data_IF_605232194281
#
_entry.id   IF_605232194281
#
_cell.length_a   1.000
_cell.length_b   1.000
_cell.length_c   1.000
_cell.angle_alpha   90.00
_cell.angle_beta   90.00
_cell.angle_gamma   90.00
#
_symmetry.space_group_name_H-M   'P 1'
#
loop_
_entity.id
_entity.type
_entity.pdbx_description
1 polymer ?
#
# COMPACT_ATOMS: atom_id res chain seq x y z
N UNK A 1 -24.80 5.87 -62.55
CA UNK A 1 -23.35 4.79 -62.48
C UNK A 1 -22.13 5.30 -62.52
N UNK A 2 -22.13 5.54 -64.02
CA UNK A 2 -20.56 5.82 -64.11
C UNK A 2 -20.42 7.20 -63.43
N UNK A 3 -21.32 8.35 -63.17
CA UNK A 3 -20.76 9.52 -62.55
C UNK A 3 -20.70 9.39 -60.77
N UNK A 4 -21.28 7.75 -60.57
CA UNK A 4 -21.06 7.05 -58.94
C UNK A 4 -19.91 6.67 -58.74
N UNK A 5 -19.68 6.00 -59.94
CA UNK A 5 -18.41 5.14 -59.80
C UNK A 5 -17.24 6.14 -60.39
N UNK A 6 -17.30 7.10 -60.71
CA UNK A 6 -16.27 8.15 -60.59
C UNK A 6 -16.20 9.27 -59.88
N UNK A 7 -17.26 9.50 -58.79
CA UNK A 7 -17.36 10.40 -57.78
C UNK A 7 -16.43 9.13 -56.66
N UNK A 8 -16.59 8.14 -56.52
CA UNK A 8 -16.44 6.80 -55.62
C UNK A 8 -14.77 6.85 -55.96
N UNK A 9 -14.67 6.77 -57.21
CA UNK A 9 -12.71 6.48 -57.57
C UNK A 9 -12.20 7.97 -57.05
N UNK A 10 -12.66 9.22 -57.42
CA UNK A 10 -12.30 10.29 -56.41
C UNK A 10 -11.96 10.49 -55.27
N UNK A 11 -13.03 10.03 -54.29
CA UNK A 11 -12.90 9.71 -53.15
C UNK A 11 -11.91 8.81 -52.67
N UNK A 12 -11.93 7.79 -53.26
CA UNK A 12 -10.42 6.93 -52.67
C UNK A 12 -9.29 7.08 -53.51
N UNK A 13 -9.29 8.16 -54.27
CA UNK A 13 -7.77 8.66 -54.77
C UNK A 13 -7.54 10.29 -53.57
N UNK A 14 -8.46 10.76 -53.30
CA UNK A 14 -8.43 11.87 -52.88
C UNK A 14 -7.56 11.54 -51.56
N UNK A 15 -7.21 10.61 -51.01
CA UNK A 15 -5.88 10.40 -49.64
C UNK A 15 -4.51 10.25 -50.32
N UNK A 16 -4.29 10.15 -51.68
CA UNK A 16 -3.28 10.23 -52.15
C UNK A 16 -2.61 11.30 -53.17
N UNK A 17 -3.47 11.94 -53.06
CA UNK A 17 -3.41 13.28 -53.99
C UNK A 17 -3.14 14.78 -52.31
N UNK A 18 -3.65 14.33 -51.61
CA UNK A 18 -3.19 15.46 -50.56
C UNK A 18 -1.96 15.24 -50.06
N UNK A 19 -1.42 16.13 -49.29
CA UNK A 19 -0.08 16.27 -49.34
C UNK A 19 -0.37 16.61 -47.56
N UNK A 20 -0.25 15.58 -46.89
CA UNK A 20 -0.43 15.90 -45.17
C UNK A 20 0.67 16.08 -44.50
N UNK A 21 1.63 16.41 -45.10
CA UNK A 21 2.77 17.20 -44.05
C UNK A 21 2.67 18.51 -44.22
N UNK A 22 2.15 19.13 -45.19
CA UNK A 22 1.51 20.53 -45.00
C UNK A 22 0.30 20.75 -43.69
N UNK A 23 0.10 19.76 -43.46
CA UNK A 23 -0.85 19.80 -41.90
C UNK A 23 -0.26 19.47 -40.71
N UNK A 24 1.18 19.31 -40.81
CA UNK A 24 1.83 18.59 -39.65
C UNK A 24 1.70 19.58 -38.34
N UNK A 25 2.05 20.89 -38.42
CA UNK A 25 1.53 21.54 -37.32
C UNK A 25 0.16 21.51 -37.13
N UNK A 26 -0.86 21.35 -37.41
CA UNK A 26 -2.31 21.74 -37.48
C UNK A 26 -2.41 20.28 -35.99
N UNK A 27 -2.02 19.14 -36.72
CA UNK A 27 -2.34 18.21 -35.87
C UNK A 27 -1.19 18.04 -34.83
N UNK A 28 0.13 18.25 -34.86
CA UNK A 28 0.86 18.66 -33.45
C UNK A 28 -0.22 19.68 -32.72
N UNK A 29 -0.44 20.33 -33.24
CA UNK A 29 -1.16 21.57 -32.11
C UNK A 29 -2.89 20.80 -31.61
N UNK A 30 -3.50 20.17 -31.93
CA UNK A 30 -4.70 19.12 -32.14
C UNK A 30 -4.04 18.06 -30.88
N UNK A 31 -2.88 17.57 -31.14
CA UNK A 31 -2.66 16.24 -29.64
C UNK A 31 -2.17 17.47 -29.04
N UNK A 32 -1.61 18.55 -28.82
CA UNK A 32 -1.32 19.18 -27.49
C UNK A 32 -2.31 19.93 -26.62
N UNK A 33 -3.26 20.19 -27.48
CA UNK A 33 -4.39 21.07 -26.69
C UNK A 33 -5.14 19.59 -26.13
N UNK A 34 -5.36 18.68 -27.01
CA UNK A 34 -6.17 17.30 -26.03
C UNK A 34 -5.20 16.33 -25.18
N UNK A 35 -3.92 16.54 -25.02
CA UNK A 35 -3.15 15.80 -24.40
C UNK A 35 -1.87 16.51 -23.65
N UNK A 36 -2.19 17.91 -23.56
CA UNK A 36 -1.34 18.56 -22.57
C UNK A 36 0.42 18.43 -22.76
N UNK A 37 0.89 18.01 -23.93
CA UNK A 37 1.99 18.03 -24.24
C UNK A 37 2.07 18.39 -25.91
N UNK A 38 3.58 18.97 -26.09
CA UNK A 38 3.78 19.48 -27.24
C UNK A 38 4.71 18.17 -27.96
N UNK A 39 4.41 17.84 -28.89
CA UNK A 39 4.48 17.06 -30.16
C UNK A 39 5.38 17.22 -31.39
N UNK A 40 6.32 16.67 -31.68
CA UNK A 40 6.89 16.67 -32.73
C UNK A 40 7.31 15.29 -33.42
N UNK A 41 6.66 15.10 -34.86
CA UNK A 41 6.52 14.51 -35.82
C UNK A 41 7.93 14.37 -36.50
N UNK A 42 8.22 13.58 -36.64
CA UNK A 42 9.85 13.63 -37.35
C UNK A 42 10.16 12.61 -38.52
N UNK A 43 8.89 11.67 -38.46
CA UNK A 43 8.31 11.20 -40.28
C UNK A 43 7.48 12.14 -40.74
N UNK A 44 7.36 11.49 -42.55
CA UNK A 44 6.21 11.81 -43.37
C UNK A 44 4.97 11.10 -42.60
N UNK A 45 3.85 12.17 -42.61
CA UNK A 45 2.67 11.52 -42.29
C UNK A 45 1.68 11.05 -43.47
N UNK A 46 1.50 9.87 -42.99
CA UNK A 46 0.66 8.77 -43.90
C UNK A 46 -1.02 8.68 -43.80
N UNK A 47 -1.90 8.58 -44.36
CA UNK A 47 -3.70 8.05 -44.20
C UNK A 47 -3.76 6.79 -44.94
N UNK A 48 -4.55 5.73 -44.34
CA UNK A 48 -4.95 4.85 -44.48
C UNK A 48 -6.12 4.60 -44.49
N UNK A 49 -6.57 4.43 -45.86
CA UNK A 49 -8.17 4.51 -46.40
C UNK A 49 -8.91 3.47 -46.24
N UNK A 50 -8.62 1.98 -46.05
CA UNK A 50 -8.96 1.09 -45.95
C UNK A 50 -8.88 0.64 -44.31
N UNK A 51 -9.77 -0.43 -43.39
CA UNK A 51 -9.97 -0.97 -42.67
C UNK A 51 -9.84 0.35 -41.32
N UNK A 52 -10.77 0.98 -41.04
CA UNK A 52 -10.65 1.96 -40.45
C UNK A 52 -9.65 3.15 -40.90
N UNK A 53 -10.59 4.27 -41.75
CA UNK A 53 -9.20 5.43 -42.05
C UNK A 53 -9.30 6.18 -40.51
N UNK A 54 -7.32 6.55 -40.87
CA UNK A 54 -6.79 7.23 -40.04
C UNK A 54 -5.40 7.60 -40.58
N UNK A 55 -5.13 8.69 -39.91
CA UNK A 55 -3.89 9.36 -40.15
C UNK A 55 -2.44 8.12 -39.14
N UNK A 56 -1.41 7.70 -39.92
CA UNK A 56 -0.52 7.43 -39.22
C UNK A 56 0.80 8.71 -39.41
N UNK A 57 1.00 8.44 -37.86
CA UNK A 57 2.28 9.29 -37.48
C UNK A 57 3.07 8.65 -36.94
N UNK A 58 4.71 8.74 -37.44
CA UNK A 58 5.89 8.02 -37.23
C UNK A 58 6.87 8.53 -35.84
N UNK A 59 7.29 7.89 -35.21
CA UNK A 59 8.23 8.60 -34.50
C UNK A 59 8.41 9.92 -34.08
N UNK A 60 7.21 10.18 -33.26
CA UNK A 60 6.74 11.19 -32.21
C UNK A 60 7.51 11.70 -31.34
N UNK A 61 8.31 12.67 -30.99
CA UNK A 61 8.97 13.24 -29.99
C UNK A 61 7.67 13.69 -28.97
N UNK A 62 8.10 13.96 -27.79
CA UNK A 62 6.94 14.34 -26.72
C UNK A 62 7.52 15.15 -25.76
N UNK A 63 7.51 16.47 -25.78
CA UNK A 63 7.90 17.43 -24.66
C UNK A 63 7.12 17.61 -23.52
N UNK A 64 7.48 17.91 -22.72
CA UNK A 64 6.49 18.55 -21.56
C UNK A 64 6.70 20.33 -22.19
N UNK A 65 6.02 21.21 -21.72
CA UNK A 65 5.47 22.48 -22.24
C UNK A 65 5.97 23.29 -20.76
N UNK A 66 7.54 23.97 -20.63
CA UNK A 66 7.39 25.03 -19.45
C UNK A 66 8.32 26.15 -19.73
N UNK A 67 8.06 26.84 -18.63
CA UNK A 67 8.21 28.23 -19.00
C UNK A 67 9.32 28.69 -19.24
N UNK A 68 10.88 28.05 -19.23
CA UNK A 68 11.65 28.48 -19.76
C UNK A 68 12.31 27.41 -21.05
N UNK A 69 11.78 26.23 -21.12
CA UNK A 69 12.70 25.58 -22.21
C UNK A 69 11.46 24.28 -22.13
N UNK A 70 11.03 23.94 -23.75
CA UNK A 70 10.41 22.57 -23.48
C UNK A 70 11.48 21.55 -23.35
N UNK A 71 10.44 20.74 -22.16
CA UNK A 71 11.63 19.21 -21.38
C UNK A 71 11.09 17.84 -22.62
N UNK A 72 12.21 17.33 -22.89
CA UNK A 72 12.02 16.18 -23.61
C UNK A 72 11.49 15.07 -22.52
N UNK A 73 10.69 14.44 -22.70
CA UNK A 73 9.82 13.38 -21.63
C UNK A 73 9.67 12.00 -22.63
N UNK A 74 9.63 11.90 -24.10
CA UNK A 74 9.50 10.59 -24.45
C UNK A 74 9.39 10.79 -26.06
N UNK A 75 9.20 9.24 -26.43
CA UNK A 75 8.77 9.05 -27.77
C UNK A 75 7.79 8.19 -28.09
N UNK A 76 6.97 8.00 -29.18
CA UNK A 76 6.13 6.75 -29.72
C UNK A 76 6.76 6.81 -30.99
N UNK A 77 6.50 5.70 -31.39
CA UNK A 77 7.27 4.94 -32.20
C UNK A 77 5.73 5.23 -33.15
N UNK A 78 4.72 5.26 -32.86
CA UNK A 78 3.36 5.38 -33.79
C UNK A 78 2.28 5.86 -33.34
N UNK A 79 1.73 6.48 -33.77
CA UNK A 79 0.49 7.20 -33.48
C UNK A 79 -0.41 7.01 -34.34
N UNK A 80 -1.78 6.53 -34.19
CA UNK A 80 -3.32 6.32 -35.22
C UNK A 80 -4.09 7.26 -34.58
N UNK A 81 -4.33 8.65 -35.58
CA UNK A 81 -5.66 9.31 -34.98
C UNK A 81 -6.67 8.42 -36.06
N UNK A 82 -7.99 8.27 -35.61
CA UNK A 82 -8.99 7.90 -36.35
C UNK A 82 -9.81 9.00 -37.23
N UNK A 83 -9.19 9.32 -38.45
CA UNK A 83 -9.82 10.62 -39.02
C UNK A 83 -10.44 10.15 -40.19
N UNK A 84 -12.03 11.07 -40.59
CA UNK A 84 -12.30 10.79 -41.90
C UNK A 84 -11.75 11.27 -43.23
N UNK A 85 -11.22 11.04 -44.59
CA UNK A 85 -10.34 11.65 -45.24
C UNK A 85 -11.13 13.39 -45.81
N UNK A 86 -12.22 13.31 -45.84
CA UNK A 86 -13.24 14.42 -45.72
C UNK A 86 -13.06 15.20 -44.36
N UNK A 87 -12.92 15.40 -43.24
CA UNK A 87 -12.43 15.89 -42.15
C UNK A 87 -10.89 16.48 -42.55
N UNK A 88 -10.22 15.75 -42.80
CA UNK A 88 -8.73 16.42 -43.50
C UNK A 88 -8.85 17.64 -44.00
N UNK A 89 -9.35 17.15 -45.46
CA UNK A 89 -9.91 18.17 -46.64
C UNK A 89 -10.48 19.41 -46.32
N UNK A 90 -11.40 19.33 -45.38
CA UNK A 90 -12.23 20.68 -44.79
C UNK A 90 -11.55 20.99 -43.48
N UNK A 91 -10.54 20.61 -43.36
CA UNK A 91 -9.70 21.19 -42.58
C UNK A 91 -9.95 21.07 -41.09
N UNK A 92 -10.89 19.84 -40.80
CA UNK A 92 -11.87 19.82 -39.43
C UNK A 92 -10.99 18.83 -38.76
N UNK A 93 -10.31 19.39 -38.34
CA UNK A 93 -8.77 17.90 -37.68
C UNK A 93 -9.74 17.87 -36.02
N UNK A 94 -10.93 17.02 -35.69
CA UNK A 94 -11.21 16.68 -34.52
C UNK A 94 -10.85 15.22 -33.74
N UNK A 95 -10.00 15.16 -33.46
CA UNK A 95 -8.93 13.65 -33.04
C UNK A 95 -10.05 13.14 -32.27
N UNK A 96 -10.94 12.07 -32.48
CA UNK A 96 -11.49 11.58 -31.30
C UNK A 96 -11.11 10.02 -31.11
N UNK A 97 -10.91 9.52 -31.65
CA UNK A 97 -9.49 7.90 -31.01
C UNK A 97 -8.92 8.42 -31.43
N UNK A 98 -7.85 7.60 -30.49
CA UNK A 98 -5.99 7.85 -30.49
C UNK A 98 -5.89 6.22 -30.38
N UNK A 99 -5.05 5.71 -31.21
CA UNK A 99 -4.40 4.69 -30.87
C UNK A 99 -2.71 4.99 -30.64
N UNK A 100 -1.89 4.60 -29.53
CA UNK A 100 -0.77 4.66 -29.40
C UNK A 100 -0.12 3.15 -29.37
N UNK A 101 0.99 3.21 -30.23
CA UNK A 101 1.73 1.77 -30.46
C UNK A 101 3.35 1.99 -30.40
N UNK A 102 3.72 1.23 -29.13
CA UNK A 102 5.58 1.11 -28.72
C UNK A 102 5.64 2.99 -28.36
N UNK A 103 6.09 2.84 -27.38
CA UNK A 103 6.41 4.04 -26.56
C UNK A 103 7.20 4.25 -25.39
N UNK A 104 7.99 5.26 -25.20
CA UNK A 104 7.88 5.40 -23.64
C UNK A 104 8.17 6.54 -23.54
N UNK A 105 6.98 7.28 -22.27
CA UNK A 105 7.05 8.68 -21.64
C UNK A 105 7.43 8.63 -20.10
N UNK A 106 8.19 9.70 -19.93
CA UNK A 106 8.21 10.08 -18.20
C UNK A 106 7.57 11.15 -17.80
N UNK A 107 6.80 10.98 -17.15
CA UNK A 107 6.05 12.37 -16.80
C UNK A 107 6.26 12.43 -15.14
N UNK A 108 6.47 13.91 -15.32
CA UNK A 108 6.14 14.85 -14.18
C UNK A 108 5.21 14.40 -12.90
N UNK A 109 4.97 14.91 -11.59
CA UNK A 109 4.37 14.93 -10.69
C UNK A 109 3.22 16.30 -10.77
N UNK A 110 2.02 15.57 -11.74
CA UNK A 110 1.13 15.86 -11.96
C UNK A 110 0.32 16.67 -12.97
N UNK A 111 1.07 15.58 -14.25
CA UNK A 111 0.41 15.69 -15.45
C UNK A 111 -1.07 15.23 -15.32
N UNK A 112 -1.03 14.32 -14.72
CA UNK A 112 -2.75 12.99 -14.90
C UNK A 112 -3.78 14.00 -13.91
N UNK A 113 -3.35 15.13 -12.88
CA UNK A 113 -4.31 15.55 -12.03
C UNK A 113 -4.91 16.97 -13.68
N UNK A 114 -3.68 17.45 -13.96
CA UNK A 114 -4.17 18.79 -15.13
C UNK A 114 -5.20 17.87 -16.01
N UNK A 115 -4.63 16.64 -16.76
CA UNK A 115 -5.57 15.77 -17.78
C UNK A 115 -7.11 15.67 -17.29
N UNK A 116 -7.19 15.31 -16.18
CA UNK A 116 -8.45 15.06 -15.41
C UNK A 116 -9.15 16.00 -15.24
N UNK A 117 -8.18 16.82 -14.87
CA UNK A 117 -9.33 18.38 -14.39
C UNK A 117 -10.00 19.57 -15.82
N UNK A 118 -9.16 18.82 -17.18
CA UNK A 118 -9.68 19.88 -18.04
C UNK A 118 -10.37 19.05 -18.97
N UNK A 119 -11.76 19.01 -18.35
CA UNK A 119 -12.86 18.57 -18.95
C UNK A 119 -13.39 18.34 -20.59
N UNK A 120 -13.19 20.47 -20.39
CA UNK A 120 -13.45 20.63 -21.87
C UNK A 120 -12.39 19.77 -23.34
N UNK A 121 -11.18 19.38 -22.61
CA UNK A 121 -10.16 18.34 -24.01
C UNK A 121 -10.75 17.47 -23.93
N UNK A 122 -11.05 16.85 -22.50
CA UNK A 122 -11.40 15.29 -22.76
C UNK A 122 -12.60 15.18 -23.18
N UNK A 123 -13.72 16.14 -23.23
CA UNK A 123 -15.45 16.32 -23.65
C UNK A 123 -15.29 15.73 -25.45
N UNK A 124 -14.03 16.00 -25.72
CA UNK A 124 -14.45 15.25 -27.32
C UNK A 124 -13.80 14.21 -27.71
N UNK A 125 -12.92 13.62 -26.91
CA UNK A 125 -12.58 12.28 -26.72
C UNK A 125 -13.16 10.92 -26.46
N UNK A 126 -13.21 10.00 -27.05
CA UNK A 126 -14.00 8.81 -27.03
C UNK A 126 -13.47 7.49 -26.88
N UNK A 127 -12.08 7.32 -27.22
CA UNK A 127 -11.42 5.89 -27.07
C UNK A 127 -9.79 6.64 -26.98
N UNK A 128 -9.13 5.89 -26.36
CA UNK A 128 -7.91 5.94 -25.99
C UNK A 128 -7.15 4.39 -26.14
N UNK A 129 -6.41 3.80 -27.06
CA UNK A 129 -6.08 3.07 -27.20
C UNK A 129 -4.37 2.78 -27.37
N UNK A 130 -3.83 2.17 -26.20
CA UNK A 130 -2.32 1.80 -25.83
C UNK A 130 -1.84 0.60 -26.27
N UNK A 131 -1.20 0.40 -27.00
CA UNK A 131 -0.84 -0.96 -27.00
C UNK A 131 1.55 -0.59 -26.93
N UNK A 132 1.61 -1.75 -26.20
CA UNK A 132 3.11 -1.59 -25.51
C UNK A 132 3.64 -0.43 -25.27
N UNK A 133 3.09 0.39 -24.08
CA UNK A 133 3.49 1.41 -23.55
C UNK A 133 4.33 1.40 -22.52
N UNK A 134 5.74 2.00 -22.09
CA UNK A 134 6.69 2.11 -20.80
C UNK A 134 6.40 3.45 -20.45
N UNK A 135 5.50 4.01 -19.26
CA UNK A 135 5.34 4.90 -18.41
C UNK A 135 6.38 4.92 -17.36
N UNK A 136 6.84 6.01 -16.95
CA UNK A 136 7.72 6.32 -16.08
C UNK A 136 6.69 7.57 -15.59
N UNK A 137 6.77 7.76 -14.21
CA UNK A 137 6.40 8.78 -13.24
C UNK A 137 7.02 8.89 -12.46
N UNK A 138 7.89 10.40 -12.36
CA UNK A 138 9.06 10.65 -11.43
C UNK A 138 7.89 12.19 -10.85
N UNK A 139 8.63 11.45 -9.66
CA UNK A 139 8.90 13.01 -8.51
C UNK A 139 9.93 13.40 -7.86
N UNK A 140 10.29 14.22 -6.97
CA UNK A 140 11.49 14.72 -6.91
C UNK A 140 12.69 13.77 -6.00
N UNK A 141 11.65 12.83 -5.46
CA UNK A 141 12.31 11.55 -4.77
C UNK A 141 11.96 10.49 -5.01
N UNK A 142 11.52 10.40 -5.96
CA UNK A 142 11.22 8.46 -6.37
C UNK A 142 10.31 8.46 -7.91
N UNK A 143 10.53 7.82 -8.40
CA UNK A 143 9.38 7.14 -9.67
C UNK A 143 9.11 5.59 -9.64
N UNK A 144 7.64 6.01 -10.50
CA UNK A 144 7.36 4.53 -10.39
C UNK A 144 7.23 4.18 -11.90
N UNK A 145 7.44 3.23 -12.49
CA UNK A 145 7.61 2.76 -13.41
C UNK A 145 6.57 1.25 -14.06
N UNK A 146 5.59 1.85 -14.97
CA UNK A 146 5.03 0.67 -15.41
C UNK A 146 5.22 0.37 -16.83
N UNK A 147 5.59 -0.90 -17.10
CA UNK A 147 6.21 -1.17 -18.32
C UNK A 147 4.68 -2.39 -18.96
N UNK A 148 5.41 -2.31 -20.31
CA UNK A 148 4.27 -3.17 -21.22
C UNK A 148 2.68 -2.91 -21.00
N UNK A 149 2.77 -1.74 -21.03
CA UNK A 149 1.32 -1.11 -20.40
C UNK A 149 0.27 -1.46 -22.54
N UNK A 150 -0.66 -2.08 -21.56
CA UNK A 150 -1.95 -2.44 -23.01
C UNK A 150 -3.06 -2.16 -22.68
N UNK A 151 -3.82 -0.80 -23.28
CA UNK A 151 -5.26 -0.33 -22.44
C UNK A 151 -5.87 -0.07 -23.77
N UNK A 152 -7.49 -0.48 -23.20
CA UNK A 152 -8.26 0.48 -23.81
C UNK A 152 -9.43 1.76 -22.76
N UNK A 153 -9.04 2.86 -23.09
CA UNK A 153 -9.44 3.78 -22.17
C UNK A 153 -10.97 4.44 -23.06
N UNK A 154 -11.74 4.72 -22.42
CA UNK A 154 -13.14 4.74 -23.23
C UNK A 154 -13.96 6.20 -21.99
N UNK A 155 -14.23 7.07 -23.06
CA UNK A 155 -15.04 8.44 -22.81
C UNK A 155 -16.43 8.57 -22.92
N UNK A 156 -17.11 8.79 -22.13
CA UNK A 156 -18.47 9.81 -23.57
C UNK A 156 -18.57 11.09 -22.31
N UNK A 157 -18.35 12.30 -23.05
CA UNK A 157 -18.97 13.64 -22.90
C UNK A 157 -18.42 13.84 -21.87
N UNK A 158 -16.52 13.51 -22.14
CA UNK A 158 -15.43 14.32 -21.03
C UNK A 158 -15.53 12.67 -19.40
N UNK A 159 -16.58 11.73 -19.65
CA UNK A 159 -16.39 11.23 -18.77
C UNK A 159 -15.93 9.82 -18.70
N UNK A 160 -14.87 9.44 -18.37
CA UNK A 160 -14.28 8.26 -17.70
C UNK A 160 -15.57 6.70 -17.51
N UNK A 161 -15.94 5.88 -19.07
CA UNK A 161 -16.48 4.92 -18.64
C UNK A 161 -15.87 3.69 -18.30
N UNK A 162 -14.63 3.23 -19.23
CA UNK A 162 -14.06 1.88 -19.10
C UNK A 162 -12.49 2.26 -18.93
N UNK A 163 -11.93 2.08 -18.14
CA UNK A 163 -10.51 1.42 -18.51
C UNK A 163 -10.39 0.01 -18.49
N UNK A 164 -9.68 -0.69 -19.38
CA UNK A 164 -9.17 -2.25 -19.51
C UNK A 164 -7.55 -1.94 -19.31
N UNK A 165 -7.10 -2.00 -18.50
CA UNK A 165 -4.99 -2.26 -18.53
C UNK A 165 -4.56 -3.22 -17.96
N UNK A 166 -3.71 -3.99 -19.06
CA UNK A 166 -2.97 -4.76 -18.28
C UNK A 166 -1.34 -3.38 -18.49
N UNK A 167 -0.56 -4.34 -17.51
CA UNK A 167 1.18 -4.08 -17.72
C UNK A 167 1.65 -4.41 -16.13
N UNK A 168 3.08 -4.29 -16.37
CA UNK A 168 4.51 -4.45 -14.94
C UNK A 168 4.44 -3.61 -14.44
N UNK A 169 3.89 -3.76 -13.03
CA UNK A 169 4.19 -2.76 -12.15
C UNK A 169 5.79 -3.55 -11.11
N UNK A 170 7.15 -2.99 -11.17
CA UNK A 170 8.22 -3.26 -10.96
C UNK A 170 8.58 -5.09 -11.15
N UNK A 171 7.96 -5.51 -12.65
CA UNK A 171 8.32 -6.86 -12.63
C UNK A 171 6.83 -7.82 -12.01
N UNK A 172 5.85 -6.85 -11.61
CA UNK A 172 4.79 -7.89 -11.19
C UNK A 172 3.54 -7.79 -12.53
N UNK A 173 3.32 -8.28 -13.07
CA UNK A 173 2.25 -8.08 -13.86
C UNK A 173 0.64 -8.15 -13.06
N UNK A 174 0.13 -7.09 -13.48
CA UNK A 174 -1.25 -6.56 -12.86
C UNK A 174 -2.22 -6.32 -14.40
N UNK A 175 -3.15 -6.80 -13.57
CA UNK A 175 -4.72 -6.11 -14.93
C UNK A 175 -5.35 -5.45 -13.76
N UNK A 176 -5.97 -3.99 -14.13
CA UNK A 176 -6.97 -3.45 -13.77
C UNK A 176 -8.15 -3.11 -14.49
N UNK A 177 -9.30 -3.15 -14.52
CA UNK A 177 -10.48 -2.94 -14.63
C UNK A 177 -11.68 -1.33 -14.07
N UNK A 178 -11.94 -0.88 -14.84
CA UNK A 178 -12.78 0.47 -14.14
C UNK A 178 -14.06 0.25 -15.00
N UNK A 179 -15.17 0.14 -14.66
CA UNK A 179 -16.94 0.65 -15.10
C UNK A 179 -17.31 1.67 -14.36
N UNK A 180 -17.26 2.62 -15.24
CA UNK A 180 -18.04 3.89 -14.74
C UNK A 180 -19.49 4.05 -15.31
N UNK A 181 -20.45 4.65 -14.66
CA UNK A 181 -22.04 5.01 -14.64
C UNK A 181 -22.13 6.32 -14.30
N UNK A 182 -23.37 6.65 -14.27
CA UNK A 182 -23.89 7.52 -13.82
C UNK A 182 -25.40 7.55 -13.40
N UNK A 183 -25.76 7.74 -12.13
CA UNK A 183 -27.00 7.33 -11.33
C UNK A 183 -27.16 8.36 -9.91
N UNK A 184 -28.36 8.89 -10.53
CA UNK A 184 -29.03 9.92 -9.39
C UNK A 184 -28.34 11.37 -9.72
N UNK A 185 -27.84 11.55 -11.07
CA UNK A 185 -26.83 12.96 -11.16
C UNK A 185 -25.47 12.50 -10.63
N UNK A 186 -24.83 11.50 -9.60
CA UNK A 186 -23.47 10.90 -9.48
C UNK A 186 -22.69 10.41 -10.26
N UNK A 187 -21.43 10.73 -10.16
CA UNK A 187 -20.80 9.25 -10.96
C UNK A 187 -20.95 8.37 -9.77
N UNK A 188 -20.73 7.17 -10.77
CA UNK A 188 -20.18 5.61 -9.60
C UNK A 188 -19.55 4.93 -10.71
N UNK A 189 -19.26 3.90 -9.90
CA UNK A 189 -18.04 3.08 -10.83
C UNK A 189 -17.60 2.08 -10.08
N UNK A 190 -16.91 0.86 -10.94
CA UNK A 190 -16.34 -0.26 -9.94
C UNK A 190 -14.64 -0.43 -10.58
N UNK A 191 -13.77 -0.40 -9.11
CA UNK A 191 -12.70 -0.26 -10.05
C UNK A 191 -12.17 -2.29 -9.67
N UNK A 192 -11.25 -3.13 -10.32
CA UNK A 192 -10.92 -3.92 -9.82
C UNK A 192 -9.39 -4.32 -10.28
N UNK A 193 -8.58 -4.42 -9.47
CA UNK A 193 -6.89 -4.95 -9.87
C UNK A 193 -6.77 -5.87 -9.55
N UNK A 194 -6.07 -6.90 -9.82
CA UNK A 194 -5.51 -8.13 -10.01
C UNK A 194 -4.12 -8.40 -9.73
N UNK A 195 -3.39 -8.96 -9.47
CA UNK A 195 -2.42 -9.84 -9.52
C UNK A 195 -2.24 -11.05 -9.54
N UNK A 196 -2.21 -12.09 -10.70
CA UNK A 196 -2.58 -13.78 -10.34
C UNK A 196 -1.17 -14.10 -9.70
N UNK A 197 0.07 -13.37 -10.32
CA UNK A 197 1.51 -14.05 -9.94
C UNK A 197 1.62 -13.76 -7.97
N UNK A 198 1.42 -12.74 -7.79
CA UNK A 198 1.06 -12.30 -5.57
C UNK A 198 -0.35 -12.97 -5.54
N UNK A 199 -1.00 -13.52 -6.12
CA UNK A 199 -2.59 -14.14 -5.48
C UNK A 199 -3.30 -12.50 -5.06
N UNK A 200 -3.10 -11.68 -5.37
CA UNK A 200 -3.23 -9.94 -4.99
C UNK A 200 -5.48 -9.86 -5.69
N UNK A 201 -5.88 -8.90 -5.21
CA UNK A 201 -6.88 -8.74 -5.59
C UNK A 201 -7.67 -7.38 -5.02
N UNK A 202 -8.06 -6.36 -5.56
CA UNK A 202 -8.93 -5.28 -4.97
C UNK A 202 -9.63 -4.45 -5.34
N UNK A 203 -11.02 -4.94 -5.07
CA UNK A 203 -12.22 -4.55 -6.15
C UNK A 203 -12.39 -3.45 -4.92
N UNK A 204 -13.40 -2.42 -5.70
CA UNK A 204 -13.76 -0.82 -4.98
C UNK A 204 -15.06 -0.44 -5.75
N UNK A 205 -16.72 -0.41 -4.38
CA UNK A 205 -17.57 0.02 -5.32
C UNK A 205 -17.43 1.88 -5.09
N UNK A 206 -17.33 1.92 -5.46
CA UNK A 206 -17.56 3.89 -5.71
C UNK A 206 -18.71 4.22 -6.11
N UNK A 207 -19.42 4.84 -4.73
CA UNK A 207 -20.65 5.38 -4.46
C UNK A 207 -20.92 6.89 -4.86
N UNK A 208 -19.90 7.60 -5.01
CA UNK A 208 -19.43 9.13 -5.52
C UNK A 208 -17.88 9.54 -6.21
N UNK A 209 -18.18 10.11 -7.33
CA UNK A 209 -16.54 10.14 -7.69
C UNK A 209 -16.80 11.74 -8.16
N UNK A 210 -15.56 12.10 -7.86
CA UNK A 210 -15.38 13.74 -8.20
C UNK A 210 -14.11 13.72 -8.41
N UNK A 211 -13.56 13.73 -9.77
CA UNK A 211 -12.02 14.00 -10.26
C UNK A 211 -11.68 14.71 -10.37
N UNK A 212 -12.32 15.83 -10.18
CA UNK A 212 -12.53 17.55 -10.23
C UNK A 212 -11.34 17.94 -8.82
N UNK A 213 -12.12 17.47 -7.15
CA UNK A 213 -11.82 17.51 -6.38
C UNK A 213 -10.80 16.51 -6.14
N UNK A 214 -10.81 15.39 -6.53
CA UNK A 214 -10.04 13.78 -5.89
C UNK A 214 -10.68 13.34 -4.81
N UNK A 215 -12.16 13.65 -4.79
CA UNK A 215 -12.97 12.79 -3.87
C UNK A 215 -13.89 12.12 -4.34
N UNK A 216 -13.72 10.75 -3.49
CA UNK A 216 -14.13 9.27 -3.70
C UNK A 216 -14.69 8.43 -2.35
N UNK A 217 -15.89 8.29 -2.34
CA UNK A 217 -16.50 7.60 -1.10
C UNK A 217 -17.00 6.06 -1.97
N UNK A 218 -16.49 5.15 -1.15
CA UNK A 218 -16.89 3.99 -1.39
C UNK A 218 -16.83 2.44 -0.67
N UNK A 219 -16.29 1.55 -1.20
CA UNK A 219 -16.56 0.49 -0.60
C UNK A 219 -15.25 -0.17 -0.84
N UNK A 220 -14.07 -0.90 -0.20
CA UNK A 220 -13.49 -2.21 -1.09
C UNK A 220 -13.44 -3.07 -0.37
N UNK A 221 -12.91 -4.14 -1.04
CA UNK A 221 -12.59 -5.35 -0.59
C UNK A 221 -10.78 -5.56 -1.23
N UNK A 222 -10.01 -5.92 -0.03
CA UNK A 222 -8.48 -6.63 -0.66
C UNK A 222 -8.82 -7.71 -0.30
N UNK A 223 -8.21 -8.52 -0.77
CA UNK A 223 -7.85 -9.88 -0.81
C UNK A 223 -6.46 -10.57 -1.32
N UNK A 224 -5.11 -10.99 -0.10
CA UNK A 224 -4.24 -11.70 -0.52
C UNK A 224 -3.92 -12.70 -0.29
N UNK A 225 -3.80 -13.45 -0.70
CA UNK A 225 -3.53 -15.28 -0.84
C UNK A 225 -2.47 -15.65 -0.40
N UNK A 226 -1.52 -14.48 -0.52
CA UNK A 226 0.28 -15.29 -0.16
C UNK A 226 0.59 -14.72 1.04
N UNK A 227 1.72 -15.30 1.38
CA UNK A 227 2.33 -14.96 2.61
C UNK A 227 3.31 -13.81 2.80
N UNK A 228 2.34 -12.39 3.19
CA UNK A 228 2.97 -11.26 3.61
C UNK A 228 4.15 -11.58 4.64
N UNK A 229 4.92 -11.12 4.17
CA UNK A 229 6.61 -11.12 4.75
C UNK A 229 6.32 -9.94 6.35
N UNK A 230 4.28 -10.11 7.05
CA UNK A 230 4.62 -9.54 8.15
C UNK A 230 3.61 -10.96 9.28
N UNK A 231 4.22 -11.10 10.48
CA UNK A 231 3.49 -11.69 10.96
C UNK A 231 1.98 -11.80 10.81
N UNK A 232 1.38 -13.01 10.81
CA UNK A 232 0.20 -13.76 11.24
C UNK A 232 -0.69 -13.20 9.57
N UNK A 233 -0.51 -11.89 8.57
CA UNK A 233 -1.19 -11.60 7.82
C UNK A 233 -1.60 -12.24 6.59
N UNK A 234 -1.27 -13.75 6.68
CA UNK A 234 -1.28 -14.57 5.60
C UNK A 234 -2.98 -14.93 5.32
N UNK A 235 -3.27 -15.22 3.93
CA UNK A 235 -4.30 -14.96 3.88
C UNK A 235 -5.09 -14.47 3.88
N UNK A 236 -5.05 -12.63 3.74
CA UNK A 236 -5.63 -11.69 4.46
C UNK A 236 -7.16 -11.29 3.47
N UNK A 237 -7.88 -10.47 3.89
CA UNK A 237 -8.82 -10.25 3.53
C UNK A 237 -9.17 -9.18 4.27
N UNK A 238 -9.62 -7.69 3.85
CA UNK A 238 -10.05 -6.90 4.30
C UNK A 238 -10.88 -6.11 3.50
N UNK A 239 -12.19 -5.50 4.24
CA UNK A 239 -13.37 -4.71 3.78
C UNK A 239 -13.55 -3.76 4.57
N UNK A 240 -13.62 -2.28 3.92
CA UNK A 240 -14.28 -1.39 4.67
C UNK A 240 -14.96 -0.18 3.79
N UNK A 241 -15.60 0.53 4.59
CA UNK A 241 -15.84 1.32 3.54
C UNK A 241 -14.86 2.87 3.58
N UNK A 242 -14.91 3.68 3.01
CA UNK A 242 -13.81 4.68 2.77
C UNK A 242 -14.23 5.62 2.17
N UNK A 243 -13.45 6.78 2.68
CA UNK A 243 -13.76 8.36 2.24
C UNK A 243 -12.61 9.30 2.22
N UNK A 244 -12.45 9.35 0.71
CA UNK A 244 -11.01 9.68 -0.21
C UNK A 244 -10.97 10.93 -0.15
N UNK A 245 -10.22 12.36 0.34
CA UNK A 245 -10.17 13.50 0.07
C UNK A 245 -8.13 13.82 -0.10
N UNK A 246 -8.43 14.92 -1.03
CA UNK A 246 -7.23 15.53 -1.43
C UNK A 246 -5.86 15.33 -0.53
N UNK A 247 -5.85 15.31 0.91
CA UNK A 247 -5.24 15.60 1.93
C UNK A 247 -5.33 14.20 3.38
N UNK A 248 -6.49 13.66 2.98
CA UNK A 248 -6.77 12.21 3.88
C UNK A 248 -7.60 11.61 2.80
N UNK A 249 -7.70 9.92 3.84
CA UNK A 249 -8.26 9.16 3.54
C UNK A 249 -9.20 8.49 4.57
N UNK A 250 -10.35 8.39 4.73
CA UNK A 250 -10.69 7.78 6.20
C UNK A 250 -11.22 6.16 6.19
N UNK A 251 -10.16 5.50 6.55
CA UNK A 251 -11.48 3.99 6.23
C UNK A 251 -11.81 3.42 7.99
N UNK A 252 -13.24 3.17 7.65
CA UNK A 252 -14.15 2.96 8.23
C UNK A 252 -15.00 1.59 8.45
N UNK A 253 -15.04 0.50 9.52
CA UNK A 253 -15.67 -0.50 9.80
C UNK A 253 -15.20 -1.53 8.87
N UNK A 254 -13.52 -1.39 9.22
CA UNK A 254 -12.84 -2.23 8.82
C UNK A 254 -12.77 -3.99 8.92
N UNK A 255 -13.20 -4.77 8.51
CA UNK A 255 -13.55 -5.79 8.44
C UNK A 255 -12.08 -6.74 8.36
N UNK A 256 -11.18 -7.50 9.28
CA UNK A 256 -10.01 -7.97 8.96
C UNK A 256 -10.26 -9.34 9.23
N UNK A 257 -9.69 -10.28 8.05
CA UNK A 257 -9.61 -11.53 8.29
C UNK A 257 -8.22 -12.46 7.58
N UNK A 258 -7.67 -13.00 8.46
CA UNK A 258 -6.35 -13.82 8.17
C UNK A 258 -6.00 -14.66 8.42
N UNK A 259 -4.88 -15.73 8.90
CA UNK A 259 -4.61 -16.75 9.61
C UNK A 259 -4.89 -16.66 10.85
N UNK A 260 -4.22 -15.14 11.40
CA UNK A 260 -4.11 -15.41 12.93
C UNK A 260 -5.42 -14.27 13.21
N UNK A 261 -5.21 -13.18 12.45
CA UNK A 261 -6.41 -11.95 13.29
C UNK A 261 -7.55 -11.99 12.47
N UNK A 262 -9.01 -12.23 13.32
CA UNK A 262 -10.09 -12.09 13.02
C UNK A 262 -10.60 -11.06 13.61
N UNK A 263 -11.70 -9.70 13.40
CA UNK A 263 -11.97 -8.60 14.12
C UNK A 263 -11.88 -7.66 12.89
N UNK A 264 -12.28 -6.08 13.80
CA UNK A 264 -12.75 -5.23 13.10
C UNK A 264 -11.99 -3.65 13.53
N UNK A 265 -12.30 -2.69 12.78
CA UNK A 265 -11.27 -1.36 13.43
C UNK A 265 -11.46 -0.33 12.27
N UNK A 266 -10.64 0.81 12.57
CA UNK A 266 -10.74 1.84 11.44
C UNK A 266 -9.29 2.54 11.14
N UNK A 267 -9.10 3.18 10.20
CA UNK A 267 -7.49 3.77 9.80
C UNK A 267 -8.00 4.85 9.27
N UNK A 268 -7.22 5.76 9.70
CA UNK A 268 -7.14 6.87 8.81
C UNK A 268 -5.95 7.26 8.07
N UNK A 269 -5.66 8.04 6.97
CA UNK A 269 -4.10 8.05 6.59
C UNK A 269 -4.56 9.20 6.06
N UNK A 270 -3.16 10.41 6.48
CA UNK A 270 -2.80 11.95 6.16
C UNK A 270 -2.11 11.64 5.09
N UNK A 271 -2.20 12.28 3.80
CA UNK A 271 -0.94 12.25 2.99
C UNK A 271 0.07 13.77 3.31
N UNK A 272 -0.47 14.67 3.82
CA UNK A 272 -0.24 16.26 3.89
C UNK A 272 0.29 16.26 5.52
N UNK A 273 1.16 16.66 6.25
CA UNK A 273 2.51 17.61 5.39
C UNK A 273 3.62 16.56 5.05
N UNK A 274 3.07 15.22 5.76
CA UNK A 274 4.26 13.67 6.01
C UNK A 274 3.01 12.95 5.72
N UNK A 275 3.16 11.49 4.85
CA UNK A 275 2.49 10.36 5.31
C UNK A 275 2.29 10.48 6.57
N UNK A 276 1.34 10.07 7.26
CA UNK A 276 0.78 9.59 8.20
C UNK A 276 -0.52 8.71 8.32
N UNK A 277 0.02 7.45 9.21
CA UNK A 277 -1.32 6.50 9.36
C UNK A 277 -1.90 6.27 11.20
N UNK A 278 -3.05 6.48 11.33
CA UNK A 278 -3.78 6.19 12.94
C UNK A 278 -4.52 5.17 12.25
N UNK A 279 -4.74 3.99 13.11
CA UNK A 279 -5.48 3.36 13.13
C UNK A 279 -5.79 2.63 14.71
N UNK A 280 -7.17 2.02 14.81
CA UNK A 280 -7.98 1.15 15.62
C UNK A 280 -8.14 -0.33 15.43
N UNK A 281 -7.90 -1.21 15.70
CA UNK A 281 -8.22 -2.63 15.25
C UNK A 281 -8.58 -3.02 17.23
N UNK A 282 -9.60 -4.17 16.67
CA UNK A 282 -9.83 -5.16 18.22
C UNK A 282 -10.37 -6.48 17.27
N UNK A 283 -9.32 -7.42 17.57
CA UNK A 283 -9.17 -8.66 17.43
C UNK A 283 -9.67 -9.54 18.24
N UNK A 284 -10.87 -10.23 17.96
CA UNK A 284 -10.94 -11.80 18.60
C UNK A 284 -10.73 -13.19 18.17
N UNK A 285 -10.44 -14.01 19.31
CA UNK A 285 -9.81 -15.09 19.08
C UNK A 285 -8.73 -15.21 18.36
N UNK A 286 -7.81 -14.72 18.77
CA UNK A 286 -6.41 -14.58 18.11
C UNK A 286 -5.67 -15.58 18.14
N UNK A 287 -4.98 -16.42 17.45
CA UNK A 287 -4.89 -17.67 17.90
C UNK A 287 -3.29 -17.24 17.77
N UNK A 288 -2.48 -16.81 18.74
CA UNK A 288 -0.97 -17.14 18.37
C UNK A 288 -0.16 -18.43 18.60
N UNK A 289 -1.30 -19.32 19.05
CA UNK A 289 -0.51 -20.83 19.07
C UNK A 289 0.06 -21.75 17.37
N UNK A 290 -0.61 -20.83 16.52
CA UNK A 290 -0.32 -20.81 14.94
C UNK A 290 0.61 -20.64 14.31
N UNK A 291 1.37 -19.68 15.19
CA UNK A 291 2.88 -19.00 15.08
C UNK A 291 4.23 -20.10 15.45
N UNK A 292 4.91 -20.52 14.51
CA UNK A 292 6.06 -21.43 14.91
C UNK A 292 6.95 -20.34 15.74
N UNK A 293 8.00 -21.01 16.56
CA UNK A 293 8.55 -19.99 16.89
C UNK A 293 9.95 -19.35 15.72
N UNK A 294 10.13 -20.08 14.72
CA UNK A 294 10.78 -20.12 13.65
C UNK A 294 10.24 -18.86 12.86
N UNK A 295 9.24 -18.73 12.61
CA UNK A 295 8.28 -17.58 11.90
C UNK A 295 8.44 -16.18 12.84
N UNK A 296 8.17 -16.75 14.15
CA UNK A 296 8.44 -15.31 15.10
C UNK A 296 10.00 -14.81 15.19
N UNK A 297 10.79 -15.58 15.05
CA UNK A 297 12.36 -15.76 14.84
C UNK A 297 12.24 -14.33 13.78
N UNK A 298 12.17 -14.99 12.79
CA UNK A 298 12.42 -14.39 11.68
C UNK A 298 11.90 -12.91 11.17
N UNK A 299 10.94 -12.63 11.75
CA UNK A 299 9.82 -11.56 11.35
C UNK A 299 10.52 -10.55 12.62
N UNK A 300 10.69 -11.24 14.04
CA UNK A 300 10.76 -10.45 15.21
C UNK A 300 12.56 -10.12 15.28
N UNK A 301 13.52 -10.62 14.71
CA UNK A 301 14.94 -11.00 14.93
C UNK A 301 15.55 -10.55 13.91
N UNK A 302 15.56 -10.95 12.58
CA UNK A 302 15.78 -10.51 11.40
C UNK A 302 14.93 -9.46 10.92
N UNK A 303 14.11 -8.27 11.84
CA UNK A 303 13.61 -7.04 11.44
C UNK A 303 12.97 -7.02 9.94
N UNK A 304 12.35 -8.04 9.83
CA UNK A 304 11.20 -7.56 8.30
C UNK A 304 10.05 -6.29 8.64
N UNK A 305 9.98 -6.78 9.89
CA UNK A 305 8.71 -5.78 10.54
C UNK A 305 8.92 -3.88 10.62
N UNK A 306 10.34 -3.90 10.89
CA UNK A 306 11.25 -2.68 11.05
C UNK A 306 11.45 -1.87 9.69
N UNK A 307 11.30 -2.39 8.55
CA UNK A 307 12.00 -2.09 7.42
C UNK A 307 11.27 -0.99 7.29
N UNK A 308 9.87 -1.29 7.12
CA UNK A 308 9.19 0.32 6.18
C UNK A 308 9.07 1.22 7.59
N UNK A 309 9.47 0.89 8.76
CA UNK A 309 9.28 2.38 9.47
C UNK A 309 9.89 3.51 9.13
N UNK A 310 10.90 3.46 8.51
CA UNK A 310 11.63 4.63 7.88
C UNK A 310 11.05 6.07 7.06
N UNK A 311 9.57 5.16 6.21
CA UNK A 311 9.01 5.87 5.00
C UNK A 311 7.63 6.59 5.81
N UNK A 312 7.08 5.98 7.12
CA UNK A 312 5.99 6.84 7.56
C UNK A 312 5.95 7.12 9.15
N UNK A 313 4.90 7.99 9.23
CA UNK A 313 4.68 8.27 10.81
C UNK A 313 3.36 7.70 10.90
N UNK A 314 3.15 6.61 12.38
CA UNK A 314 1.97 6.47 12.24
C UNK A 314 1.92 5.71 13.80
N UNK A 315 0.46 5.70 14.35
CA UNK A 315 0.10 5.37 15.53
C UNK A 315 -1.00 4.02 15.37
N UNK A 316 -0.87 2.74 16.23
CA UNK A 316 -1.36 1.97 16.38
C UNK A 316 -1.85 1.39 17.03
N UNK A 317 -3.25 1.52 17.53
CA UNK A 317 -3.74 0.76 18.69
C UNK A 317 -4.71 -0.57 18.15
N UNK A 318 -4.04 -1.52 19.16
CA UNK A 318 -4.48 -2.69 18.84
C UNK A 318 -4.80 -3.81 20.25
N UNK A 319 -6.03 -4.13 19.97
CA UNK A 319 -6.97 -4.85 21.35
C UNK A 319 -7.00 -6.34 20.96
N UNK A 320 -6.41 -6.90 21.69
CA UNK A 320 -7.15 -8.65 21.58
C UNK A 320 -7.84 -9.01 22.97
N UNK A 321 -8.87 -9.68 22.32
CA UNK A 321 -9.79 -10.02 23.27
C UNK A 321 -9.58 -11.96 23.25
N UNK A 322 -9.61 -12.81 24.35
CA UNK A 322 -9.65 -13.92 23.82
C UNK A 322 -9.05 -14.77 23.64
N UNK A 323 -7.22 -14.29 23.25
CA UNK A 323 -6.31 -14.67 22.86
C UNK A 323 -6.17 -16.10 23.01
N UNK A 324 -5.71 -16.63 21.95
CA UNK A 324 -5.01 -18.24 22.25
C UNK A 324 -3.23 -18.70 22.15
N UNK A 325 -3.04 -18.51 23.21
CA UNK A 325 -1.54 -18.99 23.59
C UNK A 325 -1.18 -20.18 23.86
N UNK A 326 0.24 -20.74 23.64
CA UNK A 326 0.76 -21.86 24.17
C UNK A 326 0.74 -22.37 25.70
N UNK A 327 0.54 -21.46 26.37
CA UNK A 327 0.94 -21.53 27.53
C UNK A 327 -0.70 -21.12 28.14
N UNK A 328 -1.55 -20.63 27.82
CA UNK A 328 -2.94 -20.07 27.73
C UNK A 328 -2.90 -19.10 29.41
N UNK A 329 -1.54 -18.49 29.50
CA UNK A 329 -1.03 -17.91 30.50
C UNK A 329 -2.28 -16.59 30.11
N UNK A 330 -1.93 -15.34 29.09
CA UNK A 330 -2.76 -14.29 28.73
C UNK A 330 -4.22 -14.30 28.14
N UNK A 331 -5.06 -14.12 28.35
CA UNK A 331 -5.98 -13.94 27.63
C UNK A 331 -6.96 -12.53 26.89
N UNK A 332 -6.23 -11.47 27.41
CA UNK A 332 -6.35 -10.21 26.51
C UNK A 332 -5.20 -9.27 26.42
N UNK A 333 -5.33 -8.48 25.92
CA UNK A 333 -4.36 -7.41 25.63
C UNK A 333 -4.50 -6.24 24.95
N UNK A 334 -4.04 -5.00 25.17
CA UNK A 334 -3.79 -3.84 24.90
C UNK A 334 -2.34 -3.36 24.21
N UNK A 335 -2.46 -2.92 22.85
CA UNK A 335 -0.75 -2.18 22.38
C UNK A 335 -1.28 -1.23 22.00
N UNK A 336 -0.70 0.06 21.89
CA UNK A 336 -0.28 1.36 21.51
C UNK A 336 0.93 1.55 20.74
N UNK A 337 1.14 1.06 19.80
CA UNK A 337 2.86 1.11 18.82
C UNK A 337 2.94 2.74 18.29
N UNK A 338 3.64 2.95 18.41
CA UNK A 338 4.08 4.91 17.77
C UNK A 338 4.97 4.57 16.41
N UNK A 339 4.98 4.70 15.48
CA UNK A 339 6.05 4.75 14.78
C UNK A 339 6.60 6.37 14.34
N UNK A 340 7.86 6.83 14.28
CA UNK A 340 8.07 8.08 14.08
C UNK A 340 9.61 7.74 13.08
N UNK A 341 9.36 8.16 11.77
CA UNK A 341 10.20 8.11 10.58
C UNK A 341 11.56 7.21 11.33
N UNK A 342 11.45 5.75 11.20
CA UNK A 342 12.42 4.94 11.86
C UNK A 342 12.25 4.58 13.06
N UNK A 343 12.09 5.46 14.32
CA UNK A 343 11.93 5.22 15.63
C UNK A 343 10.82 4.18 15.75
N UNK A 344 10.35 3.17 16.72
CA UNK A 344 9.27 2.40 16.70
C UNK A 344 9.64 2.76 18.39
N UNK A 345 8.04 3.15 19.25
CA UNK A 345 7.40 3.42 20.57
C UNK A 345 6.88 2.39 20.96
N UNK A 346 6.98 1.05 21.70
CA UNK A 346 6.20 0.58 22.22
C UNK A 346 5.29 1.63 23.74
N UNK A 347 4.48 2.58 23.59
CA UNK A 347 3.86 3.08 24.25
C UNK A 347 3.44 2.45 25.49
N UNK A 348 2.45 1.61 24.95
CA UNK A 348 1.98 0.66 25.77
C UNK A 348 1.84 -0.82 25.82
N UNK A 349 1.96 -2.07 26.37
CA UNK A 349 1.44 -3.03 25.84
C UNK A 349 0.98 -4.17 26.89
N UNK A 350 -0.16 -4.20 27.43
CA UNK A 350 -0.36 -4.38 28.73
C UNK A 350 -1.28 -6.58 28.03
N UNK A 351 -0.42 -7.01 28.73
CA UNK A 351 -1.11 -8.42 28.85
C UNK A 351 -1.73 -8.94 29.96
N UNK A 352 -3.14 -9.14 29.79
CA UNK A 352 -3.94 -9.55 30.56
C UNK A 352 -4.15 -10.89 31.15
N UNK A 353 -4.34 -11.66 32.20
CA UNK A 353 -4.31 -12.85 32.76
C UNK A 353 -6.14 -12.99 32.55
N UNK A 354 -5.94 -14.57 32.59
CA UNK A 354 -7.17 -15.08 33.13
C UNK A 354 -7.71 -14.75 34.11
N UNK A 355 -6.64 -14.64 35.62
CA UNK A 355 -6.74 -14.16 37.12
C UNK A 355 -6.52 -12.57 37.11
N UNK A 356 -6.88 -12.15 35.96
CA UNK A 356 -6.66 -10.35 36.66
C UNK A 356 -5.13 -9.96 36.70
N UNK A 357 -4.13 -11.08 36.56
CA UNK A 357 -2.78 -10.80 36.45
C UNK A 357 -2.89 -9.72 35.03
N UNK A 358 -1.71 -8.78 35.46
CA UNK A 358 -1.26 -7.28 34.38
C UNK A 358 -0.06 -7.37 34.43
N UNK A 359 0.58 -7.92 33.12
CA UNK A 359 2.32 -6.98 32.51
C UNK A 359 1.92 -6.22 31.62
N UNK A 360 2.17 -5.04 32.21
CA UNK A 360 3.06 -3.93 31.34
C UNK A 360 4.28 -3.72 30.52
N UNK A 361 4.29 -3.45 29.57
CA UNK A 361 5.37 -3.43 28.91
C UNK A 361 5.56 -2.43 28.08
N UNK A 362 6.92 -1.32 28.12
CA UNK A 362 6.67 -0.07 27.70
C UNK A 362 8.53 0.36 27.40
N UNK A 363 8.59 0.96 26.13
CA UNK A 363 9.91 1.29 25.68
C UNK A 363 10.02 1.10 24.30
N UNK A 364 11.53 1.78 23.87
CA UNK A 364 11.97 2.32 22.64
C UNK A 364 13.03 1.32 21.46
N UNK A 365 12.48 0.52 20.33
CA UNK A 365 13.14 0.32 19.69
C UNK A 365 14.15 1.35 19.09
N UNK A 366 15.75 1.31 18.97
CA UNK A 366 17.14 1.99 18.88
C UNK A 366 17.77 0.98 17.55
N UNK A 367 18.02 1.67 16.43
CA UNK A 367 18.59 1.25 15.41
C UNK A 367 19.72 1.70 14.62
N UNK A 368 21.32 1.19 15.10
CA UNK A 368 22.14 1.67 15.15
C UNK A 368 23.65 0.59 14.77
N UNK A 369 24.15 1.00 13.36
CA UNK A 369 24.90 0.26 13.13
C UNK A 369 24.36 -1.21 12.56
N UNK A 370 23.19 -1.57 12.40
CA UNK A 370 22.55 -2.69 12.04
C UNK A 370 22.43 -3.28 13.33
N UNK A 371 22.43 -2.95 14.46
CA UNK A 371 22.08 -3.29 15.63
C UNK A 371 21.08 -2.97 16.45
N UNK A 372 19.99 -3.29 16.35
CA UNK A 372 18.37 -2.91 16.79
C UNK A 372 18.24 -3.67 18.61
N UNK A 373 18.25 -2.28 19.29
CA UNK A 373 17.77 -2.57 20.92
C UNK A 373 16.57 -2.13 21.09
N UNK A 374 15.96 -3.00 22.02
CA UNK A 374 14.86 -2.93 22.80
C UNK A 374 14.77 -2.29 24.15
N UNK A 375 14.90 -0.74 24.74
CA UNK A 375 15.01 -0.35 25.89
C UNK A 375 13.91 -0.45 26.13
N UNK A 376 13.38 -1.15 27.43
CA UNK A 376 12.03 -1.21 28.18
C UNK A 376 12.15 -1.24 29.54
N UNK A 377 10.92 -1.12 29.91
CA UNK A 377 10.68 -1.04 31.17
C UNK A 377 9.45 -1.86 31.25
N UNK A 378 9.56 -3.11 32.33
CA UNK A 378 7.88 -4.15 33.11
C UNK A 378 7.31 -3.39 33.79
N UNK A 379 6.47 -3.86 34.11
CA UNK A 379 5.43 -4.13 35.33
C UNK A 379 4.76 -5.31 35.42
N UNK A 380 4.76 -6.25 36.70
CA UNK A 380 4.33 -7.14 36.40
C UNK A 380 3.44 -6.67 37.70
N UNK A 381 2.23 -7.23 37.56
CA UNK A 381 1.35 -7.43 38.60
C UNK A 381 0.42 -8.49 38.76
N UNK A 382 0.52 -9.06 39.93
CA UNK A 382 -0.28 -10.13 40.34
C UNK A 382 -1.16 -10.75 41.55
N UNK A 383 -2.12 -11.10 41.30
CA UNK A 383 -3.05 -11.12 42.03
C UNK A 383 -2.71 -12.40 43.20
N UNK A 384 -2.45 -13.25 42.43
CA UNK A 384 -1.46 -14.50 43.40
C UNK A 384 0.04 -15.42 42.47
N UNK A 385 0.75 -15.19 43.32
CA UNK A 385 1.84 -15.44 42.94
C UNK A 385 2.53 -16.69 42.60
N UNK A 386 1.47 -17.59 43.60
CA UNK A 386 1.38 -18.79 43.78
C UNK A 386 0.69 -19.54 42.40
N UNK A 387 -0.30 -19.31 42.35
CA UNK A 387 -1.17 -19.46 41.26
C UNK A 387 -0.79 -19.34 39.70
N UNK A 388 0.29 -18.05 39.60
CA UNK A 388 0.51 -17.60 38.29
C UNK A 388 1.87 -18.21 38.24
N UNK A 389 2.54 -19.02 39.02
CA UNK A 389 3.67 -19.64 39.18
C UNK A 389 3.51 -21.11 38.58
N UNK A 390 2.30 -21.61 38.80
CA UNK A 390 1.85 -23.10 38.99
C UNK A 390 1.09 -23.28 37.85
N UNK A 391 0.73 -21.81 37.24
CA UNK A 391 0.46 -21.69 35.52
C UNK A 391 1.43 -21.61 34.69
N UNK A 392 2.71 -21.64 34.78
CA UNK A 392 4.01 -21.65 34.16
C UNK A 392 4.50 -22.52 34.38
N UNK A 393 4.01 -24.33 34.82
CA UNK A 393 4.74 -25.17 34.47
C UNK A 393 6.01 -24.98 35.97
N UNK A 394 5.40 -24.44 36.91
CA UNK A 394 6.93 -24.20 37.87
C UNK A 394 6.82 -25.40 38.42
N UNK A 395 8.24 -25.93 38.96
CA UNK A 395 8.55 -27.01 40.12
C UNK A 395 7.77 -27.07 40.97
N UNK A 396 6.61 -28.40 41.24
CA UNK A 396 6.23 -28.47 42.68
C UNK A 396 6.93 -28.28 44.05
N UNK A 397 8.06 -28.52 43.93
CA UNK A 397 8.92 -28.30 45.45
C UNK A 397 8.87 -26.11 45.39
N UNK A 398 9.11 -25.72 44.26
CA UNK A 398 9.19 -24.21 44.61
C UNK A 398 7.50 -23.93 44.69
N UNK A 399 6.68 -24.65 43.83
CA UNK A 399 5.56 -24.28 44.03
C UNK A 399 4.85 -24.14 45.44
N UNK A 400 5.21 -25.78 46.32
CA UNK A 400 5.30 -25.67 47.67
C UNK A 400 5.65 -24.07 48.47
N UNK A 401 6.76 -23.54 48.63
CA UNK A 401 7.44 -22.74 49.09
C UNK A 401 6.91 -20.76 48.67
N UNK A 402 6.10 -20.66 47.42
CA UNK A 402 5.30 -19.59 47.02
C UNK A 402 4.53 -19.16 48.19
N UNK A 403 4.41 -17.81 49.22
CA UNK A 403 2.96 -17.39 49.57
C UNK A 403 2.07 -17.40 48.20
N UNK A 404 0.70 -17.41 49.02
CA UNK A 404 -0.77 -16.58 48.20
C UNK A 404 -0.65 -15.66 48.75
N UNK A 405 -0.04 -14.48 48.36
CA UNK A 405 0.19 -13.59 48.28
C UNK A 405 -0.16 -12.55 47.46
N UNK A 406 -0.29 -11.39 46.74
CA UNK A 406 -0.18 -10.49 45.43
C UNK A 406 1.28 -9.87 45.84
N UNK A 407 1.97 -9.90 44.26
CA UNK A 407 3.24 -9.72 44.21
C UNK A 407 3.11 -8.53 42.76
N UNK A 408 3.94 -7.36 43.17
CA UNK A 408 4.21 -6.66 42.26
C UNK A 408 5.62 -6.00 41.94
N UNK A 409 6.18 -6.31 41.02
CA UNK A 409 7.88 -6.16 40.66
C UNK A 409 7.71 -4.92 39.13
N UNK A 410 8.87 -4.19 38.84
CA UNK A 410 9.16 -3.33 38.30
C UNK A 410 10.70 -3.86 37.68
N UNK A 411 10.75 -3.88 36.46
CA UNK A 411 11.94 -4.06 35.73
C UNK A 411 12.88 -3.34 34.51
N UNK A 412 13.73 -3.23 34.99
CA UNK A 412 13.83 -2.52 33.64
C UNK A 412 15.73 -2.96 32.94
N UNK A 413 15.58 -2.54 31.24
CA UNK A 413 16.58 -3.01 31.05
C UNK A 413 16.66 -2.94 29.50
N UNK A 414 17.38 -3.89 28.77
CA UNK A 414 17.99 -3.76 26.87
C UNK A 414 17.90 -5.09 26.56
N UNK A 415 17.18 -5.31 25.77
CA UNK A 415 17.33 -6.49 24.63
C UNK A 415 18.01 -6.15 23.22
N UNK A 416 18.87 -6.76 22.89
CA UNK A 416 19.52 -6.72 21.81
C UNK A 416 19.11 -7.66 20.73
N UNK A 417 18.06 -7.42 20.00
CA UNK A 417 16.88 -8.23 19.34
C UNK A 417 18.23 -9.18 18.04
N UNK A 418 18.98 -8.67 17.42
CA UNK A 418 19.75 -9.74 16.52
C UNK A 418 20.51 -10.42 17.87
N UNK A 419 20.82 -10.58 18.95
CA UNK A 419 22.08 -11.66 19.51
C UNK A 419 21.10 -12.33 20.85
N UNK A 420 19.73 -11.86 20.99
CA UNK A 420 19.12 -12.32 21.86
C UNK A 420 19.37 -12.54 23.50
N UNK A 421 20.33 -11.10 23.78
CA UNK A 421 20.80 -11.07 24.95
C UNK A 421 20.08 -9.77 25.77
N UNK A 422 20.01 -10.30 26.70
CA UNK A 422 19.38 -8.78 27.97
C UNK A 422 20.64 -8.40 28.81
N UNK A 423 20.59 -7.19 28.96
CA UNK A 423 21.02 -6.82 29.61
C UNK A 423 19.64 -6.06 31.12
N UNK A 424 19.73 -6.79 32.31
CA UNK A 424 18.60 -6.07 33.23
C UNK A 424 19.68 -4.87 34.31
N UNK A 425 19.16 -3.87 34.12
CA UNK A 425 19.98 -2.45 34.68
C UNK A 425 19.04 -2.32 36.03
N UNK A 426 17.63 -2.95 36.21
CA UNK A 426 17.06 -2.72 37.52
C UNK A 426 15.84 -3.65 37.87
N UNK A 427 15.48 -4.17 39.18
CA UNK A 427 14.83 -4.97 39.53
C UNK A 427 13.89 -3.94 41.32
N UNK A 428 12.96 -4.08 40.83
CA UNK A 428 11.99 -3.43 42.05
C UNK A 428 10.95 -4.31 42.73
N UNK A 429 11.04 -5.18 43.99
CA UNK A 429 9.88 -5.53 43.95
C UNK A 429 8.67 -5.49 45.01
N UNK A 430 8.36 -5.99 45.97
CA UNK A 430 6.92 -5.41 46.52
C UNK A 430 8.11 -4.68 47.95
N UNK A 431 6.83 -3.79 48.19
CA UNK A 431 7.25 -2.48 49.35
C UNK A 431 8.61 -1.88 48.72
N UNK A 432 8.95 -1.69 47.53
CA UNK A 432 10.16 -0.87 46.87
C UNK A 432 11.61 -1.54 46.93
N UNK A 433 11.69 -2.62 47.44
CA UNK A 433 12.74 -3.20 47.41
C UNK A 433 13.18 -3.79 46.21
N UNK A 434 14.65 -3.13 46.00
CA UNK A 434 15.55 -3.00 44.89
C UNK A 434 16.64 -4.24 44.98
N UNK A 435 16.61 -5.41 44.16
CA UNK A 435 17.69 -6.19 43.98
C UNK A 435 19.41 -5.86 43.91
N UNK A 436 19.96 -6.39 44.66
CA UNK A 436 21.44 -6.01 44.68
C UNK A 436 22.17 -6.51 43.43
N UNK A 437 23.65 -6.30 43.00
CA UNK A 437 23.87 -6.30 42.19
C UNK A 437 24.34 -8.02 41.60
N UNK A 438 24.43 -8.79 42.57
CA UNK A 438 24.72 -10.27 42.79
C UNK A 438 23.36 -10.98 41.87
N UNK A 439 22.30 -10.44 42.52
CA UNK A 439 21.06 -10.62 42.17
C UNK A 439 20.57 -10.24 40.93
N UNK A 440 21.05 -9.07 40.33
CA UNK A 440 20.81 -9.18 39.28
C UNK A 440 21.08 -9.94 37.90
N UNK A 441 22.91 -10.04 38.55
CA UNK A 441 23.75 -11.24 37.33
C UNK A 441 22.92 -12.77 37.63
N UNK A 442 22.56 -12.80 38.81
CA UNK A 442 22.06 -14.35 38.71
C UNK A 442 20.67 -14.05 37.81
N UNK A 443 19.68 -13.20 38.07
CA UNK A 443 18.43 -12.68 37.13
C UNK A 443 18.94 -12.92 35.41
N UNK A 444 20.05 -12.06 35.17
CA UNK A 444 20.46 -11.70 33.68
C UNK A 444 20.85 -13.35 33.23
N UNK A 445 21.77 -13.88 34.00
CA UNK A 445 22.38 -15.28 33.15
C UNK A 445 20.71 -16.37 33.24
N UNK A 446 19.84 -15.79 33.64
CA UNK A 446 18.59 -16.99 34.14
C UNK A 446 17.89 -16.49 32.76
N UNK A 447 17.55 -15.11 32.59
CA UNK A 447 17.10 -14.80 31.55
C UNK A 447 17.66 -15.27 30.42
N UNK A 448 19.03 -14.93 30.12
CA UNK A 448 20.26 -15.27 28.64
C UNK A 448 19.82 -16.69 28.49
N UNK A 449 20.13 -17.53 29.43
CA UNK A 449 20.11 -18.82 29.02
C UNK A 449 18.25 -19.61 28.73
N UNK A 450 17.61 -18.91 28.84
CA UNK A 450 15.97 -19.21 28.41
C UNK A 450 15.58 -18.56 26.92
N UNK A 451 16.65 -17.29 26.73
CA UNK A 451 16.63 -16.39 25.62
C UNK A 451 17.59 -17.16 24.62
N UNK A 452 18.89 -17.91 25.00
CA UNK A 452 19.63 -18.41 23.99
C UNK A 452 18.86 -19.50 23.85
N UNK A 453 18.06 -20.23 24.41
CA UNK A 453 17.54 -21.50 24.13
C UNK A 453 15.89 -21.15 22.90
N UNK A 454 15.74 -20.22 23.40
CA UNK A 454 14.43 -19.60 22.03
C UNK A 454 14.38 -17.84 23.08
N UNK A 455 14.37 -17.36 21.38
CA UNK A 455 14.23 -15.76 21.60
C UNK A 455 13.08 -15.47 22.31
N UNK A 456 12.02 -16.52 22.19
CA UNK A 456 10.54 -15.94 22.02
C UNK A 456 10.01 -16.29 24.05
N UNK A 457 11.35 -16.48 24.72
CA UNK A 457 10.84 -17.10 26.22
C UNK A 457 10.98 -15.59 26.83
N UNK A 458 11.37 -14.42 26.36
CA UNK A 458 10.63 -13.36 27.12
C UNK A 458 9.00 -13.26 27.15
N UNK A 459 8.59 -13.32 26.67
CA UNK A 459 6.97 -13.76 26.66
C UNK A 459 6.40 -14.81 27.76
N UNK A 460 7.29 -15.96 27.76
CA UNK A 460 7.42 -17.62 28.52
C UNK A 460 7.27 -16.89 30.02
N UNK A 461 5.89 -17.04 30.91
CA UNK A 461 5.80 -16.64 32.24
C UNK A 461 6.55 -17.53 33.19
N UNK A 462 7.49 -18.67 32.70
CA UNK A 462 8.62 -19.47 33.47
C UNK A 462 9.67 -18.29 33.21
N UNK A 463 9.94 -17.72 32.40
CA UNK A 463 11.46 -17.08 32.44
C UNK A 463 11.06 -16.10 33.99
N UNK A 464 9.92 -15.56 34.59
CA UNK A 464 9.77 -14.54 35.51
C UNK A 464 9.55 -15.63 36.69
N UNK A 465 9.94 -16.83 36.64
CA UNK A 465 10.07 -17.94 38.02
C UNK A 465 11.44 -17.49 38.79
N UNK A 466 12.43 -16.61 38.12
CA UNK A 466 13.58 -16.50 39.24
C UNK A 466 12.88 -15.33 40.03
N UNK A 467 11.79 -14.59 40.09
CA UNK A 467 11.65 -13.32 40.68
C UNK A 467 10.82 -13.76 41.94
N UNK A 468 10.95 -15.24 42.69
CA UNK A 468 10.11 -15.65 43.38
C UNK A 468 10.65 -16.86 44.16
#
# INVERSE_FOLDING_TARGET
>A
MVTFVVIFFIILLLPFLTDLDSYKSDIENQIQEKFFVKVKINEKISYKPFLRPHIELFSVDIFQTNKKEDVYIGNIYKINLNINIFNIIFKNFNVTNVEIIDGIIELENNYFDNFFKNIDSIRSLKVIKVNNLDLKYSSNKSSIEISDINSDIIFNKGNLITLDLTGNFFNLPFESTFKGSRNNGKSVGYLSIKSNLIKFHFDMDLIDINFLTNEFLGNAVIRFSNNLSTIGLNNLTLRFAFDLKDDHVDLKNILVNSFLYKGDGSAKIDFKPRLSFVSEFNFIDTNFKKLSNANLKDNLVYNKLFNINENFYGVFKLNFKNMITSHNLFSDANAIIIVEGGDVNIKELNLISKFNDLLKINGRFITQNRETIFFFNSQIDLVNIRDFYKNTNGSREKIALLPTDSFSGKMKGDLNMKKGRVVVNEIIGNNNKKFNKSNLNIVQEEFNLRLNKDILNVLDPRIYNFLF
#
